data_IF_251911501796
#
_entry.id   IF_251911501796
#
_cell.length_a   1.000
_cell.length_b   1.000
_cell.length_c   1.000
_cell.angle_alpha   90.00
_cell.angle_beta   90.00
_cell.angle_gamma   90.00
#
_symmetry.space_group_name_H-M   'P 1'
#
loop_
_entity.id
_entity.type
_entity.pdbx_description
1 polymer ?
#
# COMPACT_ATOMS: atom_id res chain seq x y z
N UNK A 1 -35.24 -23.29 13.42
CA UNK A 1 -35.14 -21.48 12.66
C UNK A 1 -35.54 -20.58 13.70
N UNK A 2 -36.65 -20.90 14.26
CA UNK A 2 -37.64 -19.56 15.11
C UNK A 2 -36.60 -19.00 16.27
N UNK A 3 -35.59 -20.00 17.06
CA UNK A 3 -34.50 -19.83 17.70
C UNK A 3 -33.88 -18.39 17.47
N UNK A 4 -33.21 -18.81 16.33
CA UNK A 4 -31.99 -18.35 15.59
C UNK A 4 -32.52 -16.62 15.37
N UNK A 5 -34.00 -16.44 15.26
CA UNK A 5 -34.80 -15.26 14.53
C UNK A 5 -34.83 -14.44 15.94
N UNK A 6 -34.84 -15.54 17.02
CA UNK A 6 -35.34 -14.78 18.45
C UNK A 6 -33.99 -14.50 18.76
N UNK A 7 -32.95 -14.46 18.66
CA UNK A 7 -31.80 -14.27 18.95
C UNK A 7 -31.24 -12.84 17.97
N UNK A 8 -31.53 -13.11 16.70
CA UNK A 8 -30.73 -11.82 16.34
C UNK A 8 -31.56 -10.68 16.67
N UNK A 9 -33.37 -10.96 16.66
CA UNK A 9 -34.08 -9.94 17.22
C UNK A 9 -33.86 -8.97 18.30
N UNK A 10 -32.73 -10.04 19.73
CA UNK A 10 -32.27 -9.38 20.69
C UNK A 10 -30.87 -8.74 20.42
N UNK A 11 -30.53 -9.20 19.58
CA UNK A 11 -29.16 -8.38 19.40
C UNK A 11 -29.28 -6.85 18.79
N UNK A 12 -30.05 -7.08 17.46
CA UNK A 12 -30.67 -5.97 16.77
C UNK A 12 -30.97 -4.90 18.11
N UNK A 13 -32.07 -5.06 19.24
CA UNK A 13 -32.79 -4.44 20.20
C UNK A 13 -31.11 -3.96 20.71
N UNK A 14 -30.43 -5.04 21.08
CA UNK A 14 -29.25 -4.43 22.32
C UNK A 14 -28.82 -3.16 21.49
N UNK A 15 -28.17 -3.70 20.13
CA UNK A 15 -27.30 -2.69 19.31
C UNK A 15 -27.73 -1.15 19.60
N UNK A 16 -28.74 -0.97 18.95
CA UNK A 16 -30.07 0.04 19.36
C UNK A 16 -30.09 0.82 20.74
N UNK A 17 -29.93 0.05 21.78
CA UNK A 17 -29.91 0.51 23.14
C UNK A 17 -29.04 0.91 23.34
N UNK A 18 -27.74 0.35 23.25
CA UNK A 18 -26.47 0.61 23.52
C UNK A 18 -26.33 2.13 23.15
N UNK A 19 -25.97 3.17 23.35
CA UNK A 19 -25.39 4.23 22.54
C UNK A 19 -24.05 3.95 22.22
N UNK A 20 -23.17 3.27 22.57
CA UNK A 20 -21.82 3.17 22.24
C UNK A 20 -21.80 1.91 20.73
N UNK A 21 -22.46 1.45 20.77
CA UNK A 21 -22.31 0.23 19.65
C UNK A 21 -22.42 0.78 18.65
N UNK A 22 -23.44 1.60 18.00
CA UNK A 22 -24.21 2.30 17.20
C UNK A 22 -23.13 3.08 16.55
N UNK A 23 -22.47 3.57 17.46
CA UNK A 23 -21.08 4.72 16.94
C UNK A 23 -19.73 3.66 16.22
N UNK A 24 -19.56 2.54 17.09
CA UNK A 24 -18.51 1.76 16.94
C UNK A 24 -18.83 0.89 15.76
N UNK A 25 -19.75 0.82 15.28
CA UNK A 25 -20.25 -0.55 14.41
C UNK A 25 -20.37 0.59 12.72
N UNK A 26 -20.12 1.86 12.77
CA UNK A 26 -20.03 2.36 11.77
C UNK A 26 -18.59 3.38 11.57
N UNK A 27 -18.22 3.85 12.79
CA UNK A 27 -17.35 4.36 12.69
C UNK A 27 -16.23 3.91 12.88
N UNK A 28 -15.79 2.87 13.12
CA UNK A 28 -14.49 1.76 13.10
C UNK A 28 -14.28 1.55 11.42
N UNK A 29 -15.34 0.88 10.81
CA UNK A 29 -14.94 0.56 9.12
C UNK A 29 -14.98 1.96 8.35
N UNK A 30 -15.36 3.24 8.94
CA UNK A 30 -14.89 4.39 8.67
C UNK A 30 -13.35 4.84 8.87
N UNK A 31 -13.16 4.21 9.95
CA UNK A 31 -11.31 4.47 10.19
C UNK A 31 -10.29 3.45 9.74
N UNK A 32 -11.33 2.28 9.15
CA UNK A 32 -10.30 1.31 8.68
C UNK A 32 -10.09 1.77 6.95
N UNK A 33 -11.52 2.20 6.27
CA UNK A 33 -11.50 2.67 5.16
C UNK A 33 -10.57 4.11 5.25
N UNK A 34 -10.56 4.96 5.74
CA UNK A 34 -9.43 6.10 5.65
C UNK A 34 -7.78 6.06 6.50
N UNK A 35 -7.42 4.30 6.21
CA UNK A 35 -6.31 4.46 7.28
C UNK A 35 -5.79 3.06 6.19
N UNK A 36 -6.47 1.67 6.16
CA UNK A 36 -6.03 0.75 4.83
C UNK A 36 -5.13 1.13 3.75
N UNK A 37 -6.46 2.20 3.10
CA UNK A 37 -5.43 2.46 1.48
C UNK A 37 -3.88 3.22 1.67
N UNK A 38 -3.46 4.14 2.60
CA UNK A 38 -2.79 4.19 3.13
C UNK A 38 -1.21 3.54 3.68
N UNK A 39 -2.01 2.68 4.15
CA UNK A 39 -1.32 1.23 4.71
C UNK A 39 -0.47 0.18 3.63
N UNK A 40 -2.30 -0.06 2.78
CA UNK A 40 -1.60 -1.03 1.74
C UNK A 40 -1.73 -0.35 0.63
N UNK A 41 -0.19 0.85 0.46
CA UNK A 41 0.43 1.56 -0.69
C UNK A 41 1.56 0.97 -1.03
N UNK A 42 1.18 -0.24 -1.56
CA UNK A 42 2.66 -1.26 -2.10
C UNK A 42 3.70 -0.75 -3.03
N UNK A 43 3.40 0.99 -3.41
CA UNK A 43 4.33 1.66 -3.88
C UNK A 43 5.66 1.77 -3.82
N UNK A 44 6.83 0.47 -4.69
CA UNK A 44 7.89 0.45 -4.23
C UNK A 44 8.44 2.18 -5.18
N UNK A 45 8.32 3.05 -4.41
CA UNK A 45 9.50 4.23 -4.80
C UNK A 45 10.60 4.44 -3.88
N UNK A 46 11.40 4.94 -4.54
CA UNK A 46 13.12 5.52 -3.93
C UNK A 46 13.90 3.90 -3.89
N UNK A 47 13.36 3.07 -4.56
CA UNK A 47 14.42 1.70 -4.78
C UNK A 47 16.02 2.16 -4.79
N UNK A 48 17.06 2.00 -4.39
CA UNK A 48 18.25 2.65 -4.40
C UNK A 48 18.81 1.19 -5.75
N UNK A 49 19.18 2.13 -6.79
CA UNK A 49 19.93 1.31 -8.08
C UNK A 49 21.21 1.37 -8.41
N UNK A 50 22.33 0.61 -8.03
CA UNK A 50 23.06 0.77 -8.57
C UNK A 50 23.54 0.14 -9.74
N UNK A 51 24.14 0.85 -10.79
CA UNK A 51 24.53 0.49 -12.13
C UNK A 51 25.73 -0.12 -12.94
N UNK A 52 25.97 -1.13 -12.95
CA UNK A 52 27.69 -1.42 -13.40
C UNK A 52 27.43 -1.75 -15.25
N UNK A 53 28.00 -0.72 -15.65
CA UNK A 53 27.92 -0.20 -17.06
C UNK A 53 29.26 -1.13 -17.29
N UNK A 54 28.86 -2.21 -18.56
CA UNK A 54 30.31 -3.06 -18.92
C UNK A 54 30.71 -2.75 -20.50
N UNK A 55 29.16 -2.56 -20.73
CA UNK A 55 29.15 -2.20 -22.59
C UNK A 55 29.58 -0.99 -22.71
N UNK A 56 29.48 0.09 -22.12
CA UNK A 56 29.28 1.65 -22.06
C UNK A 56 28.69 2.30 -23.41
N UNK A 57 27.93 1.44 -24.47
CA UNK A 57 27.49 1.46 -25.35
C UNK A 57 26.49 2.78 -25.13
N UNK A 58 25.90 3.29 -26.77
CA UNK A 58 24.60 3.87 -26.37
C UNK A 58 23.29 3.48 -26.16
N UNK A 59 23.46 2.12 -26.38
CA UNK A 59 21.98 1.44 -25.86
C UNK A 59 22.18 1.30 -24.46
N UNK A 60 23.56 0.73 -23.64
CA UNK A 60 23.71 0.73 -22.07
C UNK A 60 22.92 2.36 -21.30
N UNK A 61 23.84 3.52 -22.24
CA UNK A 61 23.12 4.91 -21.37
C UNK A 61 21.46 4.87 -21.90
N UNK A 62 21.09 4.68 -23.22
CA UNK A 62 19.73 4.73 -23.07
C UNK A 62 18.49 4.41 -22.52
N UNK A 63 19.24 2.95 -21.66
CA UNK A 63 18.21 2.09 -20.79
C UNK A 63 18.40 2.58 -19.07
N UNK A 64 19.58 2.99 -19.19
CA UNK A 64 20.09 4.04 -18.11
C UNK A 64 19.05 5.35 -17.27
N UNK A 65 19.34 6.12 -18.76
CA UNK A 65 18.34 6.71 -18.76
C UNK A 65 16.39 6.68 -18.66
N UNK A 66 16.46 5.28 -19.18
CA UNK A 66 15.14 4.99 -18.44
C UNK A 66 14.73 4.61 -17.43
N UNK A 67 15.71 4.38 -16.62
CA UNK A 67 15.88 3.71 -14.99
C UNK A 67 15.40 5.46 -14.08
N UNK A 68 16.53 6.42 -14.96
CA UNK A 68 16.50 7.55 -14.67
C UNK A 68 15.16 8.49 -14.30
N UNK A 69 14.45 8.39 -14.98
CA UNK A 69 13.29 8.99 -15.82
C UNK A 69 12.21 8.16 -14.87
N UNK A 70 11.87 6.95 -14.04
CA UNK A 70 10.76 6.11 -13.36
C UNK A 70 11.47 7.06 -12.22
N UNK A 71 10.05 6.90 -11.15
CA UNK A 71 9.91 7.28 -10.08
C UNK A 71 10.07 6.09 -9.07
N UNK A 72 10.87 4.90 -9.56
CA UNK A 72 10.45 3.90 -8.60
C UNK A 72 12.20 3.18 -7.96
N UNK A 73 12.91 4.13 -9.03
CA UNK A 73 14.42 3.86 -8.94
C UNK A 73 15.11 5.18 -8.67
N UNK A 74 16.02 5.04 -7.32
CA UNK A 74 16.64 6.04 -7.59
C UNK A 74 18.49 5.41 -7.62
N UNK A 75 18.87 6.33 -9.18
CA UNK A 75 20.67 5.87 -8.81
C UNK A 75 21.59 6.47 -8.34
N UNK A 76 22.36 5.57 -7.51
CA UNK A 76 22.88 5.88 -6.48
C UNK A 76 24.58 5.98 -6.95
N UNK A 77 24.78 5.27 -7.74
CA UNK A 77 26.28 4.99 -8.03
C UNK A 77 26.05 3.96 -9.41
N UNK A 78 26.76 4.84 -10.77
CA UNK A 78 26.95 4.18 -11.73
C UNK A 78 28.66 4.12 -12.00
N UNK A 79 28.83 2.81 -11.60
CA UNK A 79 30.39 1.70 -11.63
C UNK A 79 30.78 1.41 -13.48
N UNK A 80 31.90 2.09 -13.86
CA UNK A 80 32.38 1.50 -15.43
C UNK A 80 33.34 1.29 -14.51
N UNK A 81 33.78 0.07 -14.96
CA UNK A 81 34.89 -0.55 -14.53
C UNK A 81 35.95 -0.19 -15.04
N UNK A 82 36.78 0.63 -14.07
CA UNK A 82 37.65 0.90 -13.92
C UNK A 82 37.88 0.91 -12.24
N UNK A 83 38.79 -0.19 -12.04
CA UNK A 83 39.57 -0.64 -11.03
C UNK A 83 41.22 -0.35 -11.51
#
# INVERSE_FOLDING_TARGET
>A
MRTILFIVQKEFRQIFRHRTMLPILFLMPFVQLLILPHAADYEVRNINLQVVDRDASGFSRQLISQFEASDHFRIVAISDHKA
#
